data_IF_397748685878
#
_entry.id   IF_397748685878
#
_cell.length_a   1.000
_cell.length_b   1.000
_cell.length_c   1.000
_cell.angle_alpha   90.00
_cell.angle_beta   90.00
_cell.angle_gamma   90.00
#
_symmetry.space_group_name_H-M   'P 1'
#
loop_
_entity.id
_entity.type
_entity.pdbx_description
1 polymer ?
#
# COMPACT_ATOMS: atom_id res chain seq x y z
N UNK A 1 18.07 29.12 26.07
CA UNK A 1 17.02 27.93 26.31
C UNK A 1 16.13 28.97 25.50
N UNK A 2 15.83 30.06 25.57
CA UNK A 2 14.30 30.39 25.19
C UNK A 2 14.46 30.58 23.94
N UNK A 3 15.21 30.53 22.84
CA UNK A 3 15.10 30.41 21.26
C UNK A 3 14.81 28.89 20.79
N UNK A 4 15.04 27.41 21.73
CA UNK A 4 14.57 26.43 21.49
C UNK A 4 13.11 26.31 21.89
N UNK A 5 12.29 26.64 23.01
CA UNK A 5 11.22 26.60 23.20
C UNK A 5 10.74 27.35 22.22
N UNK A 6 10.95 28.47 21.92
CA UNK A 6 10.14 28.93 20.93
C UNK A 6 10.37 28.49 19.57
N UNK A 7 11.14 27.68 19.51
CA UNK A 7 10.77 26.42 17.77
C UNK A 7 10.11 25.46 18.50
N UNK A 8 10.14 25.16 19.46
CA UNK A 8 8.98 23.35 19.70
C UNK A 8 7.34 24.35 19.89
N UNK A 9 7.62 25.42 20.54
CA UNK A 9 5.86 25.90 19.81
C UNK A 9 5.59 26.44 19.14
N UNK A 10 5.96 26.89 17.89
CA UNK A 10 6.07 27.02 16.48
C UNK A 10 5.96 25.72 15.65
N UNK A 11 6.82 24.76 16.28
CA UNK A 11 6.55 23.41 15.75
C UNK A 11 4.99 22.94 16.42
N UNK A 12 4.85 22.85 17.40
CA UNK A 12 3.98 22.22 17.48
C UNK A 12 2.29 23.06 17.14
N UNK A 13 2.46 24.40 17.20
CA UNK A 13 1.65 25.43 16.30
C UNK A 13 1.44 24.95 15.02
N UNK A 14 2.17 24.60 14.10
CA UNK A 14 2.41 24.06 12.70
C UNK A 14 1.75 22.95 12.74
N UNK A 15 2.33 21.73 13.45
CA UNK A 15 1.22 20.81 13.53
C UNK A 15 -0.10 20.64 13.83
N UNK A 16 -0.30 20.96 14.52
CA UNK A 16 -2.12 21.43 15.14
C UNK A 16 -2.60 22.28 13.98
N UNK A 17 -2.18 23.31 13.38
CA UNK A 17 -2.57 23.88 12.02
C UNK A 17 -2.55 22.18 10.93
N UNK A 18 -1.48 21.61 10.49
CA UNK A 18 -1.73 20.98 9.96
C UNK A 18 -2.85 19.54 9.75
N UNK A 19 -3.03 19.20 11.75
CA UNK A 19 -3.99 18.09 11.63
C UNK A 19 -5.62 18.91 11.23
N UNK A 20 -5.53 20.34 11.46
CA UNK A 20 -7.10 21.35 11.54
C UNK A 20 -7.13 20.82 10.07
N UNK A 21 -6.41 21.13 9.41
CA UNK A 21 -6.46 21.11 7.35
C UNK A 21 -6.65 20.06 7.24
N UNK A 22 -5.96 18.53 7.65
CA UNK A 22 -6.67 17.77 7.26
C UNK A 22 -7.77 17.28 8.17
N UNK A 23 -8.77 17.45 8.97
CA UNK A 23 -10.15 17.41 9.70
C UNK A 23 -10.99 17.84 9.37
N UNK A 24 -10.14 18.93 8.11
CA UNK A 24 -11.78 19.85 7.61
C UNK A 24 -12.67 19.02 6.84
N UNK A 25 -13.80 19.20 6.91
CA UNK A 25 -15.05 18.48 6.62
C UNK A 25 -15.55 19.02 5.28
N UNK A 26 -15.24 19.46 4.81
CA UNK A 26 -14.98 19.77 3.41
C UNK A 26 -14.06 19.66 1.93
N UNK A 27 -12.96 19.25 2.39
CA UNK A 27 -12.07 18.54 1.42
C UNK A 27 -12.06 17.65 1.62
N UNK A 28 -12.82 16.45 0.34
CA UNK A 28 -13.25 14.79 0.97
C UNK A 28 -11.72 14.06 1.77
N UNK A 29 -11.94 14.12 3.15
CA UNK A 29 -10.98 12.90 3.86
C UNK A 29 -11.79 11.67 3.31
N UNK A 30 -11.15 11.60 2.02
CA UNK A 30 -10.63 9.98 1.54
C UNK A 30 -10.11 9.54 2.43
N UNK A 31 -11.26 8.78 3.15
CA UNK A 31 -10.99 7.91 4.35
C UNK A 31 -9.46 7.70 4.14
N UNK A 32 -9.43 8.01 5.92
CA UNK A 32 -7.98 8.22 6.39
C UNK A 32 -7.30 7.05 6.50
N UNK A 33 -6.92 5.43 5.44
CA UNK A 33 -7.30 4.41 5.76
C UNK A 33 -7.28 3.31 4.47
N UNK A 34 -7.98 3.90 3.15
CA UNK A 34 -8.27 3.62 2.44
C UNK A 34 -7.63 3.99 1.17
N UNK A 35 -6.53 3.15 0.81
CA UNK A 35 -5.39 3.82 -0.84
C UNK A 35 -6.19 3.97 -1.86
N UNK A 36 -7.69 3.21 -1.74
CA UNK A 36 -8.11 2.90 -3.19
C UNK A 36 -9.12 3.98 -3.29
N UNK A 37 -9.94 4.33 -4.67
CA UNK A 37 -11.14 5.01 -4.84
C UNK A 37 -12.35 4.16 -4.46
N UNK A 38 -13.51 4.71 -3.98
CA UNK A 38 -14.44 3.86 -4.31
C UNK A 38 -14.90 3.08 -5.74
N UNK A 39 -14.94 3.71 -6.94
CA UNK A 39 -14.59 2.99 -7.90
C UNK A 39 -14.06 1.80 -7.98
N UNK A 40 -12.40 1.42 -7.25
CA UNK A 40 -11.66 0.83 -7.42
C UNK A 40 -12.11 -0.69 -6.63
N UNK A 41 -12.77 -0.13 -5.09
CA UNK A 41 -13.41 -0.89 -4.04
C UNK A 41 -14.74 -1.81 -4.42
N UNK A 42 -15.39 -0.74 -5.18
CA UNK A 42 -16.66 -1.37 -6.20
C UNK A 42 -16.45 -2.10 -7.38
N UNK A 43 -15.54 -1.98 -7.66
CA UNK A 43 -14.83 -3.44 -9.07
C UNK A 43 -15.25 -4.71 -8.71
N UNK A 44 -15.99 -5.43 -8.70
CA UNK A 44 -16.12 -6.57 -8.41
C UNK A 44 -14.58 -7.62 -9.21
N UNK A 45 -14.04 -8.57 -8.98
CA UNK A 45 -12.80 -9.28 -9.45
C UNK A 45 -13.50 -10.12 -10.16
N UNK A 46 -12.54 -10.12 -11.45
CA UNK A 46 -12.96 -11.04 -13.31
C UNK A 46 -13.23 -12.26 -12.58
N UNK A 47 -14.22 -13.00 -13.28
CA UNK A 47 -14.76 -14.23 -12.69
C UNK A 47 -12.93 -15.35 -13.20
N UNK A 48 -12.53 -15.00 -13.97
CA UNK A 48 -10.82 -15.34 -14.68
C UNK A 48 -9.73 -15.04 -13.89
N UNK A 49 -9.96 -14.25 -13.17
CA UNK A 49 -8.98 -13.63 -12.20
C UNK A 49 -8.08 -15.25 -11.14
N UNK A 50 -7.16 -15.07 -10.72
CA UNK A 50 -6.54 -16.49 -10.34
C UNK A 50 -5.02 -16.07 -9.69
N UNK A 51 -5.62 -15.60 -8.09
CA UNK A 51 -4.27 -15.03 -7.07
C UNK A 51 -3.31 -16.39 -7.32
N UNK A 52 -2.16 -15.63 -7.57
CA UNK A 52 -0.84 -16.95 -7.29
C UNK A 52 -0.68 -16.91 -5.88
N UNK A 53 -0.54 -17.88 -4.83
CA UNK A 53 0.14 -18.19 -3.72
C UNK A 53 1.13 -18.11 -3.96
N UNK A 54 2.10 -17.66 -3.60
CA UNK A 54 3.41 -17.99 -3.75
C UNK A 54 4.13 -18.42 -2.04
N UNK A 55 4.56 -19.93 -1.63
CA UNK A 55 5.23 -19.96 -0.45
C UNK A 55 6.37 -18.98 0.26
N UNK A 56 6.59 -18.41 1.59
CA UNK A 56 7.21 -17.78 1.43
C UNK A 56 8.75 -18.11 1.42
N UNK A 57 9.69 -17.67 1.83
CA UNK A 57 10.98 -18.15 1.94
C UNK A 57 11.09 -18.66 3.30
N UNK A 58 11.85 -19.82 3.77
CA UNK A 58 11.66 -20.32 5.26
C UNK A 58 12.77 -20.48 5.44
N UNK A 59 13.78 -19.89 4.99
CA UNK A 59 15.20 -19.58 5.62
C UNK A 59 16.12 -20.97 5.91
N UNK A 60 15.66 -21.99 5.22
CA UNK A 60 16.14 -23.08 5.22
C UNK A 60 16.74 -23.31 4.20
N UNK A 61 15.80 -22.95 2.82
CA UNK A 61 15.45 -23.24 1.44
C UNK A 61 17.22 -22.27 0.61
N UNK A 62 17.76 -22.84 -0.50
CA UNK A 62 18.70 -22.13 -1.01
C UNK A 62 17.68 -20.51 -1.76
N UNK A 63 18.01 -19.54 -1.61
CA UNK A 63 17.37 -18.42 -1.98
C UNK A 63 17.57 -18.15 -3.70
N UNK A 64 18.60 -19.39 -3.96
CA UNK A 64 18.67 -19.34 -5.86
C UNK A 64 17.07 -20.10 -6.07
N UNK A 65 17.44 -21.11 -5.87
CA UNK A 65 16.02 -21.86 -5.95
C UNK A 65 14.87 -21.48 -5.78
N UNK A 66 14.59 -21.27 -4.55
CA UNK A 66 13.37 -20.48 -4.13
C UNK A 66 13.10 -19.00 -4.97
N UNK A 67 13.97 -18.46 -5.65
CA UNK A 67 13.58 -16.94 -6.84
C UNK A 67 13.59 -17.83 -8.05
N UNK A 68 14.46 -19.40 -8.44
CA UNK A 68 13.72 -19.64 -9.52
C UNK A 68 12.58 -19.85 -9.79
N UNK A 69 12.20 -21.37 -8.61
CA UNK A 69 10.60 -21.13 -8.36
C UNK A 69 9.23 -20.11 -8.61
N UNK A 70 9.87 -18.91 -7.68
CA UNK A 70 9.14 -17.64 -8.04
C UNK A 70 8.89 -17.35 -9.51
N UNK A 71 10.03 -16.95 -9.79
CA UNK A 71 10.26 -16.97 -11.06
C UNK A 71 9.00 -17.85 -12.36
N UNK A 72 9.29 -19.01 -12.33
CA UNK A 72 8.68 -19.80 -13.41
C UNK A 72 7.13 -19.48 -12.86
N UNK A 73 6.82 -19.41 -11.49
CA UNK A 73 5.17 -19.08 -11.47
C UNK A 73 5.02 -17.92 -11.62
N UNK A 74 5.56 -17.06 -11.83
CA UNK A 74 4.98 -15.86 -12.14
C UNK A 74 4.87 -15.87 -13.61
N UNK A 75 5.99 -16.75 -14.36
CA UNK A 75 5.75 -16.73 -16.08
C UNK A 75 4.37 -17.21 -16.25
N UNK A 76 4.19 -18.56 -15.69
CA UNK A 76 3.18 -19.17 -15.25
C UNK A 76 1.71 -18.61 -15.30
N UNK A 77 2.20 -18.13 -14.44
CA UNK A 77 0.33 -17.10 -13.87
C UNK A 77 0.56 -16.10 -15.24
N UNK A 78 1.26 -15.24 -15.78
CA UNK A 78 1.27 -14.47 -16.54
C UNK A 78 0.56 -14.55 -17.92
N UNK A 79 0.95 -16.07 -18.23
CA UNK A 79 0.28 -16.74 -19.48
C UNK A 79 -1.38 -16.77 -19.59
N UNK A 80 -2.20 -16.57 -18.48
CA UNK A 80 -3.25 -16.38 -18.26
C UNK A 80 -4.06 -15.50 -18.81
N UNK A 81 -3.62 -14.50 -18.44
CA UNK A 81 -4.02 -13.36 -18.73
C UNK A 81 -3.90 -12.72 -20.55
N UNK A 82 -3.43 -13.68 -21.00
CA UNK A 82 -3.57 -13.26 -22.93
C UNK A 82 -4.71 -14.57 -23.63
N UNK A 83 -5.17 -14.90 -22.94
CA UNK A 83 -6.22 -16.20 -23.35
C UNK A 83 -7.95 -15.12 -23.69
N UNK A 84 -7.90 -13.95 -24.20
CA UNK A 84 -9.34 -13.78 -24.59
C UNK A 84 -8.97 -13.05 -25.82
#
# INVERSE_FOLDING_TARGET
MKAVEQREDELHRQIEMMKAIAERPGGAAREAGQPFSEEIDGTPIPPNFKEVVVKPLDGIQDPHIHLQAFKTQMYISRGNDSLS
#
